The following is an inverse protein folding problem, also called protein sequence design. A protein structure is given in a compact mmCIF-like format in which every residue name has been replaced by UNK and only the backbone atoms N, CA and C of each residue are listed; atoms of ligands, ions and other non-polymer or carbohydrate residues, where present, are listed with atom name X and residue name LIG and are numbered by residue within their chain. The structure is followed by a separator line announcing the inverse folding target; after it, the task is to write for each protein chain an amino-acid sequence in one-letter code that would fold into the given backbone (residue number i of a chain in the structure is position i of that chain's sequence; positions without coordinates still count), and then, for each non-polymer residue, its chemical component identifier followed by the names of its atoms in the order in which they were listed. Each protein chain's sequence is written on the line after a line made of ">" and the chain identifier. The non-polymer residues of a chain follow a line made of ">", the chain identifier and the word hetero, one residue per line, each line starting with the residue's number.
data_IF_299393260002
#
_entry.id   IF_299393260002
#
_cell.length_a   1.000
_cell.length_b   1.000
_cell.length_c   1.000
_cell.angle_alpha   90.00
_cell.angle_beta   90.00
_cell.angle_gamma   90.00
#
_symmetry.space_group_name_H-M   'P 1'
#
loop_
_entity.id
_entity.type
_entity.pdbx_description
1 polymer ?
#
# COMPACT_ATOMS: atom_id res chain seq x y z
N UNK A 1 -31.48 73.97 26.28
CA UNK A 1 -30.52 73.59 27.00
C UNK A 1 -30.94 71.69 26.90
N UNK A 2 -30.07 71.12 26.04
CA UNK A 2 -30.64 69.80 25.61
C UNK A 2 -30.06 68.32 26.53
N UNK A 3 -30.84 67.94 27.45
CA UNK A 3 -30.16 66.58 28.27
C UNK A 3 -30.04 65.62 27.31
N UNK A 4 -28.29 64.65 27.61
CA UNK A 4 -27.87 63.64 27.19
C UNK A 4 -27.95 62.68 28.49
N UNK A 5 -29.37 61.98 27.54
CA UNK A 5 -29.11 60.39 28.39
C UNK A 5 -28.50 59.63 28.02
N UNK A 6 -27.30 58.96 28.52
CA UNK A 6 -26.27 57.52 28.47
C UNK A 6 -27.32 56.44 28.61
N UNK A 7 -27.43 55.69 27.90
CA UNK A 7 -28.09 54.55 27.75
C UNK A 7 -27.16 52.95 28.10
N UNK A 8 -26.45 52.66 28.96
CA UNK A 8 -26.15 51.78 29.52
C UNK A 8 -26.30 50.03 29.55
N UNK A 9 -26.32 49.91 27.78
CA UNK A 9 -26.65 47.82 27.45
C UNK A 9 -26.28 47.30 28.31
N UNK A 10 -26.26 46.19 29.05
CA UNK A 10 -25.82 45.33 29.86
C UNK A 10 -25.65 44.16 28.95
N UNK A 11 -24.08 44.11 28.84
CA UNK A 11 -23.90 42.54 28.32
C UNK A 11 -24.23 41.86 28.80
N UNK A 12 -24.95 40.65 28.39
CA UNK A 12 -25.61 39.12 28.46
C UNK A 12 -24.59 38.61 28.30
N UNK A 13 -24.11 37.88 29.02
CA UNK A 13 -22.82 36.56 29.13
C UNK A 13 -23.26 35.33 28.78
N UNK A 14 -23.19 35.28 27.06
CA UNK A 14 -23.61 33.95 26.53
C UNK A 14 -22.77 32.52 27.74
N UNK A 15 -23.28 31.68 28.22
CA UNK A 15 -22.41 30.65 28.20
C UNK A 15 -22.08 29.95 26.86
N UNK A 16 -20.82 29.43 26.95
CA UNK A 16 -20.43 28.63 25.78
C UNK A 16 -20.90 27.00 25.86
N UNK A 17 -21.70 26.37 25.03
CA UNK A 17 -22.33 25.88 25.01
C UNK A 17 -20.91 24.37 24.84
N UNK A 18 -21.29 23.57 25.67
CA UNK A 18 -20.40 22.52 25.41
C UNK A 18 -20.64 21.50 23.95
N UNK A 19 -18.93 21.76 23.72
CA UNK A 19 -19.17 21.03 22.18
C UNK A 19 -19.29 19.98 22.76
N UNK A 20 -20.27 18.75 22.59
CA UNK A 20 -20.33 17.49 22.66
C UNK A 20 -19.41 16.75 22.09
N UNK A 21 -18.21 16.30 21.65
CA UNK A 21 -17.56 15.85 21.27
C UNK A 21 -18.11 14.43 21.08
N UNK A 22 -19.46 14.11 19.56
CA UNK A 22 -19.81 12.86 19.48
C UNK A 22 -18.70 11.80 19.11
N UNK A 23 -18.05 11.07 19.95
CA UNK A 23 -17.20 9.96 19.59
C UNK A 23 -18.15 9.50 18.10
N UNK A 24 -17.42 8.60 17.30
CA UNK A 24 -18.18 7.79 16.19
C UNK A 24 -18.78 6.72 17.02
N UNK A 25 -19.73 6.30 16.79
CA UNK A 25 -20.23 5.01 17.21
C UNK A 25 -19.34 3.67 16.46
N UNK A 26 -19.25 3.32 17.18
CA UNK A 26 -18.48 1.91 16.24
C UNK A 26 -19.00 0.88 15.39
N UNK A 27 -18.95 0.48 14.62
CA UNK A 27 -19.81 -0.42 13.50
C UNK A 27 -19.72 -1.47 14.28
N UNK A 28 -20.84 -1.83 13.88
CA UNK A 28 -21.18 -3.76 14.44
C UNK A 28 -20.39 -4.43 13.25
N UNK A 29 -20.22 -5.88 14.27
CA UNK A 29 -18.97 -6.19 13.86
C UNK A 29 -19.22 -7.14 11.93
N UNK A 30 -19.83 -7.51 11.79
CA UNK A 30 -20.51 -7.36 10.43
C UNK A 30 -20.32 -6.29 9.65
N UNK A 31 -20.60 -4.84 9.30
CA UNK A 31 -20.49 -3.90 8.74
C UNK A 31 -19.00 -3.54 8.56
N UNK A 32 -18.25 -4.07 10.19
CA UNK A 32 -17.00 -3.83 9.95
C UNK A 32 -15.75 -4.47 9.06
N UNK A 33 -16.63 -6.07 9.56
CA UNK A 33 -16.17 -6.82 8.21
C UNK A 33 -16.21 -7.03 6.71
N UNK A 34 -17.27 -6.26 6.38
CA UNK A 34 -17.66 -6.01 5.13
C UNK A 34 -17.00 -4.95 4.57
N UNK A 35 -16.81 -3.87 5.16
CA UNK A 35 -15.80 -2.62 5.00
C UNK A 35 -14.51 -3.53 4.71
N UNK A 36 -13.97 -4.04 5.69
CA UNK A 36 -12.48 -4.55 5.60
C UNK A 36 -12.58 -5.37 3.97
N UNK A 37 -13.16 -6.39 4.16
CA UNK A 37 -13.63 -7.49 2.65
C UNK A 37 -13.32 -6.02 1.34
N UNK A 38 -14.42 -4.97 1.37
CA UNK A 38 -14.24 -4.08 0.43
C UNK A 38 -12.73 -3.14 0.38
N UNK A 39 -12.22 -2.95 1.05
CA UNK A 39 -10.85 -2.49 1.09
C UNK A 39 -9.89 -3.62 0.56
N UNK A 40 -9.91 -4.88 0.95
CA UNK A 40 -9.05 -5.72 0.06
C UNK A 40 -9.69 -5.81 -1.51
N UNK A 41 -10.63 -5.56 -1.87
CA UNK A 41 -10.90 -5.90 -3.02
C UNK A 41 -10.69 -5.00 -3.90
N UNK A 42 -11.01 -3.05 -3.40
CA UNK A 42 -10.40 -2.23 -3.88
C UNK A 42 -8.75 -1.71 -4.48
N UNK A 43 -7.85 -2.74 -3.00
CA UNK A 43 -6.58 -2.27 -3.34
C UNK A 43 -6.29 -3.75 -4.27
N UNK A 44 -6.83 -4.34 -4.30
CA UNK A 44 -6.22 -5.45 -5.18
C UNK A 44 -6.38 -4.64 -6.75
N UNK A 45 -7.96 -4.42 -7.09
CA UNK A 45 -7.99 -3.58 -8.42
C UNK A 45 -6.64 -1.62 -8.48
N UNK A 46 -6.79 -1.78 -7.23
CA UNK A 46 -5.60 -0.49 -7.28
C UNK A 46 -4.07 -0.87 -8.05
N UNK A 47 -3.76 -2.20 -6.89
CA UNK A 47 -2.42 -2.93 -6.97
C UNK A 47 -2.18 -3.56 -8.63
N UNK A 48 -3.23 -4.23 -8.68
CA UNK A 48 -3.40 -4.95 -10.54
C UNK A 48 -2.99 -2.60 -11.62
N UNK A 49 -4.00 -2.34 -11.21
CA UNK A 49 -3.33 -1.22 -12.28
C UNK A 49 -1.91 -0.70 -12.05
N UNK A 50 -1.28 -0.56 -10.40
CA UNK A 50 0.03 -0.33 -10.63
C UNK A 50 1.03 -1.17 -11.31
N UNK A 51 0.85 -2.46 -11.09
CA UNK A 51 1.47 -3.48 -11.77
C UNK A 51 1.39 -3.59 -13.35
N UNK A 52 0.16 -3.58 -13.88
CA UNK A 52 0.22 -3.05 -14.91
C UNK A 52 1.11 -2.02 -16.14
N UNK A 53 1.09 -0.58 -14.94
CA UNK A 53 1.16 0.69 -15.15
C UNK A 53 2.53 0.56 -15.48
N UNK A 54 3.84 -0.17 -14.32
CA UNK A 54 4.78 -0.17 -14.23
C UNK A 54 5.38 -1.48 -15.89
N UNK A 55 4.39 -2.67 -15.76
CA UNK A 55 4.96 -3.05 -16.84
C UNK A 55 5.13 -2.36 -18.49
N UNK A 56 3.99 -1.65 -18.52
CA UNK A 56 4.10 -0.95 -19.89
C UNK A 56 5.30 0.24 -19.61
N UNK A 57 5.17 0.55 -18.86
CA UNK A 57 6.88 2.12 -18.68
C UNK A 57 8.10 1.18 -18.59
N UNK A 58 8.24 -0.45 -18.49
CA UNK A 58 9.22 -1.22 -18.05
C UNK A 58 9.76 -1.60 -19.75
N UNK A 59 8.53 -1.70 -20.27
CA UNK A 59 8.54 -2.49 -22.20
C UNK A 59 8.98 -1.25 -22.78
N UNK A 60 8.31 0.43 -22.57
CA UNK A 60 8.74 1.34 -23.30
C UNK A 60 9.69 1.35 -23.01
N UNK A 61 10.19 1.53 -22.00
CA UNK A 61 12.15 1.63 -21.66
C UNK A 61 13.21 0.73 -22.73
N UNK A 62 12.18 -0.18 -23.12
CA UNK A 62 13.08 -1.41 -23.53
C UNK A 62 12.50 -1.91 -25.35
N UNK A 63 11.94 -0.69 -25.48
CA UNK A 63 11.50 -0.70 -26.97
C UNK A 63 12.27 -0.51 -28.19
N UNK A 64 13.08 0.00 -28.12
CA UNK A 64 14.12 0.40 -28.67
C UNK A 64 15.66 -0.62 -28.35
N UNK A 65 15.73 -1.28 -27.29
CA UNK A 65 16.84 -1.70 -27.61
C UNK A 65 16.76 -3.47 -27.66
N UNK A 66 17.98 -3.95 -28.43
CA UNK A 66 18.13 -5.19 -28.45
C UNK A 66 17.49 -6.30 -28.03
N UNK A 67 16.85 -7.47 -28.74
CA UNK A 67 16.11 -8.16 -28.00
C UNK A 67 16.93 -9.11 -26.29
N UNK A 68 18.57 -9.26 -26.60
CA UNK A 68 19.39 -9.77 -26.06
C UNK A 68 19.53 -8.80 -24.85
N UNK A 69 19.22 -7.49 -24.67
CA UNK A 69 19.13 -6.65 -23.46
C UNK A 69 17.46 -5.98 -23.18
N UNK A 70 16.99 -7.01 -23.47
CA UNK A 70 15.56 -7.00 -22.82
C UNK A 70 15.56 -7.68 -21.92
N UNK A 71 15.35 -6.65 -20.51
CA UNK A 71 14.68 -7.98 -19.50
C UNK A 71 13.60 -8.06 -19.87
N UNK A 72 13.19 -9.51 -19.26
CA UNK A 72 11.68 -10.11 -19.38
C UNK A 72 11.14 -9.61 -17.99
N UNK A 73 10.30 -8.45 -17.88
CA UNK A 73 9.06 -8.75 -17.15
C UNK A 73 8.52 -9.35 -16.51
N UNK A 74 8.52 -10.15 -15.08
CA UNK A 74 7.76 -10.85 -14.54
C UNK A 74 6.48 -10.32 -14.04
N UNK A 75 5.11 -10.54 -14.73
CA UNK A 75 4.21 -9.90 -14.52
C UNK A 75 3.41 -10.84 -13.65
N UNK A 76 2.76 -10.33 -12.75
CA UNK A 76 2.31 -11.88 -12.08
C UNK A 76 0.85 -10.69 -10.95
N UNK A 77 -0.13 -10.67 -11.82
CA UNK A 77 -1.44 -9.77 -11.31
C UNK A 77 -2.15 -10.94 -9.90
N UNK A 78 -2.30 -9.51 -8.89
CA UNK A 78 -2.94 -10.20 -7.48
C UNK A 78 -4.37 -10.73 -7.99
N UNK A 79 -4.17 -12.36 -7.77
CA UNK A 79 -5.61 -12.86 -8.12
C UNK A 79 -7.38 -11.88 -7.22
N UNK A 80 -7.92 -11.77 -8.04
CA UNK A 80 -9.03 -11.13 -7.47
C UNK A 80 -9.47 -11.78 -5.97
N UNK A 81 -10.15 -11.33 -4.75
CA UNK A 81 -10.28 -11.98 -3.39
C UNK A 81 -12.02 -12.32 -4.14
N UNK A 82 -12.75 -13.81 -3.67
CA UNK A 82 -13.73 -14.00 -3.65
C UNK A 82 -14.86 -13.43 -2.13
N UNK A 83 -15.60 -12.99 -2.79
CA UNK A 83 -16.69 -11.88 -1.93
C UNK A 83 -17.29 -13.08 -1.19
N UNK A 84 -16.63 -13.16 0.36
CA UNK A 84 -17.94 -14.88 0.99
C UNK A 84 -18.68 -13.61 1.88
N UNK A 85 -20.28 -14.71 2.43
CA UNK A 85 -20.95 -14.33 2.98
C UNK A 85 -20.27 -14.17 4.62
N UNK A 86 -20.88 -13.29 5.35
CA UNK A 86 -20.06 -13.62 6.99
C UNK A 86 -21.17 -14.28 7.56
N UNK A 87 -20.37 -15.30 8.03
CA UNK A 87 -21.05 -16.65 8.92
C UNK A 87 -21.41 -15.66 10.58
N UNK A 88 -22.48 -15.27 10.43
CA UNK A 88 -23.45 -14.43 11.15
C UNK A 88 -23.65 -15.22 12.59
N UNK A 89 -23.20 -16.58 12.62
CA UNK A 89 -23.59 -17.61 14.33
C UNK A 89 -22.60 -17.02 14.79
N UNK A 90 -22.90 -16.91 16.22
CA UNK A 90 -21.75 -16.90 17.60
C UNK A 90 -21.55 -17.50 17.97
N UNK A 91 -21.47 -18.99 17.49
CA UNK A 91 -21.12 -20.26 18.56
C UNK A 91 -20.65 -20.99 17.87
N UNK A 92 -20.00 -20.68 16.79
CA UNK A 92 -18.52 -21.24 15.99
C UNK A 92 -17.41 -21.17 16.83
N UNK A 93 -16.68 -22.32 16.32
CA UNK A 93 -15.34 -22.51 16.63
C UNK A 93 -14.35 -21.56 16.39
N UNK A 94 -13.18 -21.25 17.36
CA UNK A 94 -12.68 -20.31 16.87
C UNK A 94 -11.52 -20.62 15.88
N UNK A 95 -11.82 -21.16 14.93
CA UNK A 95 -11.20 -21.47 13.69
C UNK A 95 -12.18 -21.29 12.34
N UNK A 96 -13.25 -21.44 12.37
CA UNK A 96 -14.06 -20.83 11.23
C UNK A 96 -13.38 -19.41 10.78
N UNK A 97 -12.84 -19.54 9.52
CA UNK A 97 -12.68 -18.50 8.66
C UNK A 97 -14.02 -17.44 8.24
N UNK A 98 -14.06 -16.55 8.13
CA UNK A 98 -14.90 -15.67 7.63
C UNK A 98 -16.43 -15.28 8.94
N UNK A 99 -15.80 -15.86 10.19
CA UNK A 99 -16.74 -15.13 11.52
C UNK A 99 -15.88 -13.60 11.73
N UNK A 100 -16.42 -12.85 11.61
CA UNK A 100 -16.95 -11.61 11.61
C UNK A 100 -16.92 -11.00 13.03
N UNK A 101 -16.97 -12.05 14.23
CA UNK A 101 -16.56 -11.84 15.71
C UNK A 101 -15.21 -12.41 16.22
N UNK A 102 -14.69 -13.46 15.59
CA UNK A 102 -13.37 -13.71 15.74
C UNK A 102 -12.47 -12.61 15.71
N UNK A 103 -11.91 -12.10 16.45
CA UNK A 103 -10.63 -11.09 16.52
C UNK A 103 -9.52 -11.61 16.14
N UNK A 104 -9.01 -12.98 15.73
CA UNK A 104 -8.35 -13.33 15.06
C UNK A 104 -8.21 -13.40 13.38
N UNK A 105 -9.80 -13.35 12.89
CA UNK A 105 -10.26 -13.55 11.42
C UNK A 105 -10.62 -11.83 11.50
N UNK A 106 -10.77 -11.00 11.75
CA UNK A 106 -10.47 -9.63 11.90
C UNK A 106 -9.03 -9.39 11.60
N UNK A 107 -8.42 -9.65 12.24
CA UNK A 107 -7.19 -8.78 12.56
C UNK A 107 -6.49 -9.10 11.09
N UNK A 108 -6.32 -10.58 10.76
CA UNK A 108 -6.11 -10.98 9.32
C UNK A 108 -6.72 -10.17 8.27
N UNK A 109 -7.96 -9.72 8.12
CA UNK A 109 -8.47 -9.31 7.03
C UNK A 109 -7.75 -7.66 7.14
N UNK A 110 -7.50 -7.10 8.22
CA UNK A 110 -6.93 -6.08 8.59
C UNK A 110 -5.43 -5.66 8.30
N UNK A 111 -4.72 -6.89 8.37
CA UNK A 111 -3.15 -7.01 7.76
C UNK A 111 -3.24 -7.62 6.45
N UNK A 112 -4.37 -8.12 5.90
CA UNK A 112 -3.96 -8.22 4.15
C UNK A 112 -3.90 -6.49 3.55
N UNK A 113 -5.43 -5.80 3.94
CA UNK A 113 -5.77 -4.83 3.53
C UNK A 113 -4.92 -3.66 3.75
N UNK A 114 -3.65 -3.60 4.81
CA UNK A 114 -2.77 -2.92 4.91
C UNK A 114 -1.42 -3.33 4.09
N UNK A 115 -1.18 -4.31 4.01
CA UNK A 115 -0.45 -4.65 3.23
C UNK A 115 -0.99 -4.66 1.74
N UNK A 116 -2.17 -4.91 1.45
CA UNK A 116 -2.44 -4.52 -0.27
C UNK A 116 -2.31 -2.72 -0.30
N UNK A 117 -2.62 -2.44 0.83
CA UNK A 117 -2.50 -0.68 0.87
C UNK A 117 -1.12 -0.74 0.54
N UNK A 118 0.25 -0.73 1.23
CA UNK A 118 1.33 -0.27 1.61
C UNK A 118 2.14 -0.94 0.08
N UNK A 119 1.62 -2.79 -1.14
CA UNK A 119 2.00 -2.39 -2.26
C UNK A 119 1.28 -1.52 -3.06
N UNK A 120 0.44 -1.65 -2.90
CA UNK A 120 -0.52 -0.22 -4.27
C UNK A 120 0.48 1.10 -3.99
N UNK A 121 0.71 1.37 -2.62
CA UNK A 121 1.24 2.84 -2.51
C UNK A 121 3.41 2.64 -3.33
N UNK A 122 3.66 1.33 -2.43
CA UNK A 122 5.02 1.26 -3.48
C UNK A 122 5.00 0.74 -4.85
N UNK A 123 4.47 0.75 -5.71
CA UNK A 123 3.71 0.29 -6.84
C UNK A 123 3.57 1.77 -7.32
N UNK A 124 3.02 2.53 -6.77
CA UNK A 124 3.12 4.16 -7.40
C UNK A 124 4.42 4.90 -7.29
N UNK A 125 5.34 4.51 -6.43
CA UNK A 125 6.57 5.03 -6.19
C UNK A 125 7.27 4.32 -7.30
N UNK A 126 7.61 3.37 -7.42
CA UNK A 126 7.80 2.64 -8.48
C UNK A 126 7.96 3.28 -9.48
N UNK A 127 6.49 3.34 -10.52
CA UNK A 127 6.22 3.80 -11.79
C UNK A 127 7.12 5.15 -11.66
N UNK A 128 6.70 5.98 -10.75
CA UNK A 128 6.78 7.45 -10.73
C UNK A 128 8.01 7.74 -10.55
N UNK A 129 9.37 6.96 -9.97
CA UNK A 129 10.51 6.63 -10.13
C UNK A 129 10.90 6.31 -11.60
N UNK A 130 10.42 5.36 -12.30
CA UNK A 130 10.64 5.13 -13.30
C UNK A 130 10.36 6.23 -14.58
N UNK A 131 9.31 6.93 -14.58
CA UNK A 131 8.87 7.71 -15.34
C UNK A 131 9.74 9.20 -15.06
N UNK A 132 10.15 9.30 -13.70
CA UNK A 132 11.23 10.26 -13.63
C UNK A 132 12.65 10.48 -13.95
N UNK A 133 13.24 8.94 -14.15
CA UNK A 133 14.43 8.40 -15.22
C UNK A 133 14.17 8.80 -16.14
N UNK A 134 12.88 8.03 -16.86
CA UNK A 134 12.98 8.31 -18.23
C UNK A 134 12.68 9.70 -18.93
N UNK A 135 12.82 10.52 -17.80
CA UNK A 135 13.31 12.42 -18.97
C UNK A 135 13.77 13.12 -18.33
N UNK A 136 14.48 11.96 -17.01
CA UNK A 136 15.93 12.81 -16.57
C UNK A 136 17.36 13.46 -17.69
N UNK A 137 17.49 14.63 -16.73
CA UNK A 137 18.78 15.19 -18.14
C UNK A 137 20.44 15.51 -16.88
N UNK A 138 21.36 14.46 -17.85
CA UNK A 138 21.63 13.48 -18.53
C UNK A 138 20.77 12.30 -18.85
N UNK A 139 20.31 11.58 -19.76
CA UNK A 139 19.60 10.68 -19.79
C UNK A 139 20.29 9.09 -19.01
N UNK A 140 18.89 8.89 -18.27
CA UNK A 140 20.13 7.40 -17.59
C UNK A 140 19.80 6.33 -18.71
N UNK A 141 21.06 5.58 -18.84
CA UNK A 141 20.50 4.28 -19.60
C UNK A 141 20.10 3.55 -19.17
N UNK A 142 19.42 3.11 -18.39
CA UNK A 142 18.43 2.05 -17.56
C UNK A 142 17.67 2.56 -16.78
N UNK A 143 16.97 3.63 -16.93
CA UNK A 143 15.52 4.09 -16.30
C UNK A 143 15.19 3.08 -15.02
N UNK A 144 14.80 1.61 -15.48
CA UNK A 144 14.59 0.31 -14.40
C UNK A 144 15.56 0.06 -13.79
N UNK A 145 16.76 0.16 -14.02
CA UNK A 145 18.14 -0.65 -13.00
C UNK A 145 18.38 0.04 -12.35
N UNK A 146 17.69 0.15 -11.12
CA UNK A 146 17.35 0.65 -9.60
C UNK A 146 16.64 -0.19 -8.73
N UNK A 147 17.33 -0.01 -7.17
CA UNK A 147 16.69 -0.99 -6.15
C UNK A 147 15.37 -0.80 -5.76
N UNK A 148 14.19 -1.43 -6.36
CA UNK A 148 12.75 -1.57 -5.50
C UNK A 148 12.44 -0.83 -4.68
N UNK A 149 12.99 -1.37 -3.56
CA UNK A 149 13.13 -0.98 -2.55
C UNK A 149 13.45 0.27 -1.94
N UNK A 150 14.59 0.82 -1.70
CA UNK A 150 15.10 2.18 -1.35
C UNK A 150 15.33 3.18 -2.57
N UNK A 151 15.28 2.78 -3.63
CA UNK A 151 14.75 3.79 -5.26
C UNK A 151 16.31 3.95 -5.08
N UNK A 152 17.28 3.87 -4.49
CA UNK A 152 18.93 3.68 -5.01
C UNK A 152 19.36 3.11 -6.87
N UNK A 153 19.88 4.22 -7.47
CA UNK A 153 20.10 3.60 -8.95
C UNK A 153 20.77 2.65 -8.90
N UNK A 154 20.96 1.41 -10.16
CA UNK A 154 22.06 0.45 -10.14
C UNK A 154 23.09 0.77 -10.91
N UNK A 155 23.48 1.91 -11.30
CA UNK A 155 24.89 2.49 -11.32
C UNK A 155 25.84 2.65 -10.06
N UNK A 156 25.12 2.41 -8.78
CA UNK A 156 25.97 3.23 -7.71
C UNK A 156 26.05 1.71 -6.66
N UNK A 157 24.70 0.90 -7.19
CA UNK A 157 24.36 -0.68 -6.35
C UNK A 157 24.08 -1.46 -7.22
N UNK A 158 24.74 -2.64 -6.85
CA UNK A 158 24.56 -4.25 -7.53
C UNK A 158 22.48 -4.05 -7.05
N UNK A 159 22.37 -4.40 -8.00
CA UNK A 159 20.66 -4.97 -8.76
C UNK A 159 20.51 -6.60 -8.35
N UNK A 160 20.24 -6.95 -7.68
CA UNK A 160 19.85 -8.62 -7.47
C UNK A 160 18.12 -8.94 -8.02
N UNK A 161 17.80 -9.77 -8.43
CA UNK A 161 16.41 -10.24 -8.60
C UNK A 161 15.98 -11.38 -7.93
N UNK A 162 15.24 -11.36 -7.42
CA UNK A 162 14.38 -11.90 -6.39
C UNK A 162 13.44 -13.18 -7.26
N UNK A 163 13.47 -14.35 -6.83
CA UNK A 163 12.27 -15.32 -7.62
C UNK A 163 10.75 -14.64 -7.70
N UNK A 164 10.65 -13.80 -6.60
CA UNK A 164 9.39 -13.07 -6.57
C UNK A 164 8.75 -11.77 -7.93
N UNK A 165 10.04 -11.75 -8.40
CA UNK A 165 10.38 -10.54 -9.92
C UNK A 165 11.04 -9.42 -9.38
N UNK A 166 11.09 -8.72 -8.10
CA UNK A 166 11.15 -7.88 -7.46
C UNK A 166 13.07 -7.82 -7.50
N UNK A 167 13.48 -6.36 -8.26
CA UNK A 167 14.73 -5.51 -7.99
C UNK A 167 15.10 -5.56 -6.75
N UNK A 168 16.69 -5.97 -5.97
CA UNK A 168 16.58 -5.07 -4.70
C UNK A 168 17.90 -4.88 -4.82
N UNK A 169 18.86 -3.90 -4.01
CA UNK A 169 20.08 -3.89 -3.65
C UNK A 169 20.27 -4.56 -2.52
N UNK A 170 21.86 -5.28 -2.57
CA UNK A 170 22.64 -6.09 -1.16
C UNK A 170 22.07 -5.41 -0.10
N UNK A 171 22.00 -4.33 -0.21
CA UNK A 171 21.95 -3.56 1.50
C UNK A 171 20.59 -4.22 1.43
N UNK A 172 19.69 -3.93 0.92
CA UNK A 172 18.44 -4.06 1.46
C UNK A 172 18.04 -5.45 1.66
N UNK A 173 18.65 -6.30 0.83
CA UNK A 173 18.66 -7.68 1.14
C UNK A 173 19.07 -8.06 2.25
N UNK A 174 20.45 -7.62 2.96
CA UNK A 174 20.52 -7.63 3.97
C UNK A 174 20.11 -6.97 5.28
N UNK A 175 19.26 -6.10 4.80
CA UNK A 175 18.56 -5.61 5.98
C UNK A 175 17.04 -6.21 5.83
N UNK A 176 16.93 -6.79 4.95
CA UNK A 176 15.21 -7.43 4.74
C UNK A 176 15.53 -8.69 5.48
N UNK A 177 16.40 -9.21 5.99
CA UNK A 177 16.62 -10.72 6.78
C UNK A 177 15.97 -10.25 7.84
N UNK A 178 15.30 -12.04 8.21
CA UNK A 178 14.35 -12.25 9.80
C UNK A 178 15.45 -12.59 10.54
N UNK A 179 15.06 -12.68 11.44
CA UNK A 179 16.22 -13.82 12.48
C UNK A 179 16.60 -15.17 12.38
N UNK A 180 15.85 -15.85 11.27
CA UNK A 180 15.95 -17.18 10.50
C UNK A 180 17.14 -17.37 9.31
N UNK A 181 17.37 -16.15 9.33
CA UNK A 181 18.48 -15.76 7.91
C UNK A 181 17.40 -15.89 6.52
N UNK A 182 16.26 -15.70 6.43
CA UNK A 182 15.50 -15.63 5.35
C UNK A 182 14.89 -14.30 5.11
N UNK A 183 15.21 -13.97 3.79
CA UNK A 183 15.15 -12.35 3.31
C UNK A 183 13.57 -12.38 3.09
N UNK A 184 12.21 -11.11 3.48
CA UNK A 184 11.04 -11.31 3.22
C UNK A 184 11.78 -9.85 2.03
N UNK A 185 10.60 -10.13 1.33
CA UNK A 185 10.72 -9.06 0.29
C UNK A 185 10.12 -7.80 0.66
N UNK A 186 10.72 -7.04 0.71
CA UNK A 186 10.21 -5.66 1.41
C UNK A 186 8.78 -4.54 0.23
N UNK A 187 8.72 -5.32 -1.07
CA UNK A 187 7.54 -5.42 -2.12
C UNK A 187 6.46 -6.25 -1.96
N UNK A 188 6.46 -7.29 -1.88
CA UNK A 188 5.83 -8.31 -2.02
C UNK A 188 5.05 -8.98 -0.43
N UNK A 189 5.79 -8.28 0.80
CA UNK A 189 5.94 -8.59 1.86
C UNK A 189 5.59 -10.38 2.42
N UNK A 190 6.52 -11.07 1.46
CA UNK A 190 6.54 -12.38 1.74
C UNK A 190 8.03 -12.95 1.40
N UNK A 191 8.68 -14.23 2.16
CA UNK A 191 9.54 -14.93 2.22
C UNK A 191 10.45 -15.10 0.52
N UNK A 192 11.18 -14.95 0.29
CA UNK A 192 11.90 -14.89 -0.98
C UNK A 192 13.39 -15.51 -1.56
N UNK A 193 13.88 -16.19 -2.16
CA UNK A 193 15.29 -16.16 -2.31
C UNK A 193 15.89 -15.10 -3.67
N UNK A 194 16.86 -14.90 -3.55
CA UNK A 194 17.57 -14.46 -4.71
C UNK A 194 18.03 -14.93 -6.17
N UNK A 195 17.67 -15.51 -7.20
CA UNK A 195 18.07 -15.64 -8.51
C UNK A 195 19.45 -15.49 -8.52
N UNK A 196 20.12 -16.47 -8.40
CA UNK A 196 21.46 -16.60 -8.62
C UNK A 196 22.02 -17.32 -9.84
#
# INVERSE_FOLDING_TARGET
>A
MSSTQTQTQRLKTTTPSKVSTLLPLPLDPVSEWRAWQTFIVFYTILLNRQILRRYHLERNCMRDRPICERFRPLIVPEPFPTLHKPNTSPTTSEEEADNPFNKSTMNKLRTKAALLRARVEKGKELASEIERRMVQNPPLRFPTHFCHACVEDGERVEILVTECGHRVCRTCLTYGVDEDGVYECNICFVPTRVDQ
#
